data_IF_133738103251
#
_entry.id   IF_133738103251
#
_cell.length_a   1.000
_cell.length_b   1.000
_cell.length_c   1.000
_cell.angle_alpha   90.00
_cell.angle_beta   90.00
_cell.angle_gamma   90.00
#
_symmetry.space_group_name_H-M   'P 1'
#
loop_
_entity.id
_entity.type
_entity.pdbx_description
1 polymer ?
#
# COMPACT_ATOMS: atom_id res chain seq x y z
N UNK A 1 -2.52 -6.19 12.41
CA UNK A 1 -0.91 -5.85 12.43
C UNK A 1 -0.50 -4.33 11.73
N UNK A 2 0.37 -3.67 12.30
CA UNK A 2 0.59 -2.52 11.82
C UNK A 2 1.22 -2.68 10.56
N UNK A 3 1.06 -1.73 9.64
CA UNK A 3 1.97 -1.65 8.54
C UNK A 3 3.09 -0.45 8.32
N UNK A 4 2.79 0.62 9.18
CA UNK A 4 3.69 1.48 9.65
C UNK A 4 4.10 1.87 11.23
N UNK A 5 3.92 0.91 12.06
CA UNK A 5 4.06 1.37 13.14
C UNK A 5 3.01 1.27 13.63
N UNK A 6 2.05 2.58 13.24
CA UNK A 6 1.11 3.28 13.63
C UNK A 6 -0.70 3.18 13.03
N UNK A 7 -0.59 2.39 11.86
CA UNK A 7 -1.52 1.92 11.51
C UNK A 7 -2.31 0.40 11.73
N UNK A 8 -3.66 0.22 11.98
CA UNK A 8 -3.62 -1.27 12.02
C UNK A 8 -4.67 -1.27 10.76
N UNK A 9 -5.25 -2.47 10.90
CA UNK A 9 -6.14 -2.25 9.28
C UNK A 9 -7.92 -2.39 9.49
N UNK A 10 -7.85 -2.55 11.06
CA UNK A 10 -8.98 -2.94 11.67
C UNK A 10 -9.37 -0.90 12.15
N UNK A 11 -8.84 -0.66 12.42
CA UNK A 11 -9.06 1.12 12.68
C UNK A 11 -8.70 2.47 12.17
N UNK A 12 -7.98 2.40 11.12
CA UNK A 12 -7.10 3.64 10.28
C UNK A 12 -7.85 3.25 9.09
N UNK A 13 -8.84 3.90 8.55
CA UNK A 13 -9.35 4.46 7.19
C UNK A 13 -8.76 5.82 6.82
N UNK A 14 -7.88 6.56 7.82
CA UNK A 14 -6.94 7.61 7.41
C UNK A 14 -6.43 7.81 8.19
N UNK A 15 -5.20 8.62 7.79
CA UNK A 15 -3.95 8.76 8.71
C UNK A 15 -3.53 10.30 8.73
N UNK A 16 -3.85 10.97 9.77
CA UNK A 16 -3.30 11.94 9.79
C UNK A 16 -1.76 12.21 10.03
N UNK A 17 -0.89 12.85 9.42
CA UNK A 17 0.60 13.20 10.07
C UNK A 17 0.81 14.63 10.57
N UNK A 18 1.40 14.72 11.10
CA UNK A 18 2.10 16.07 11.76
C UNK A 18 3.07 15.93 11.93
N UNK A 19 3.73 17.54 12.27
CA UNK A 19 5.09 17.90 12.23
C UNK A 19 5.96 18.09 10.33
N UNK A 20 7.02 18.08 10.40
CA UNK A 20 7.62 17.96 8.80
C UNK A 20 7.72 16.62 8.53
N UNK A 21 8.12 16.96 7.13
CA UNK A 21 8.01 15.59 6.12
C UNK A 21 6.85 14.53 6.44
N UNK A 22 5.73 14.79 7.33
CA UNK A 22 4.65 13.74 7.55
C UNK A 22 4.36 13.38 6.41
N UNK A 23 3.26 12.02 6.13
CA UNK A 23 2.50 11.78 5.27
C UNK A 23 1.26 11.60 5.63
N UNK A 24 0.15 12.57 5.69
CA UNK A 24 -0.95 12.05 5.78
C UNK A 24 -1.59 10.99 4.82
N UNK A 25 -2.58 9.90 4.92
CA UNK A 25 -3.47 9.23 4.17
C UNK A 25 -4.51 9.25 4.28
N UNK A 26 -5.45 9.84 3.23
CA UNK A 26 -6.44 10.06 3.03
C UNK A 26 -7.55 8.81 1.65
N UNK A 27 -8.58 9.23 2.35
CA UNK A 27 -9.86 8.22 0.84
C UNK A 27 -8.86 8.34 -0.29
N UNK A 28 -9.00 9.11 -0.58
CA UNK A 28 -8.57 9.60 -2.65
C UNK A 28 -7.08 10.32 -2.61
N UNK A 29 -5.97 10.30 -1.47
CA UNK A 29 -5.24 11.32 -1.99
C UNK A 29 -4.26 10.69 -0.71
N UNK A 30 -2.55 11.45 -0.75
CA UNK A 30 -1.78 11.77 -0.17
C UNK A 30 -1.70 13.02 0.31
N UNK A 31 -1.30 13.14 1.33
CA UNK A 31 -0.85 14.54 1.25
C UNK A 31 0.75 14.95 1.91
N UNK A 32 1.64 15.97 1.85
CA UNK A 32 3.22 15.70 2.47
C UNK A 32 3.58 16.47 3.17
N UNK A 33 3.72 16.77 3.89
CA UNK A 33 4.10 18.34 4.83
C UNK A 33 5.79 18.52 4.45
N UNK A 34 5.98 20.22 4.14
CA UNK A 34 7.20 20.39 3.85
C UNK A 34 8.18 20.24 4.78
N UNK A 35 9.68 20.25 4.28
CA UNK A 35 10.75 19.89 5.35
C UNK A 35 11.20 21.10 6.28
N UNK A 36 11.06 22.34 6.20
CA UNK A 36 11.11 23.46 6.58
C UNK A 36 10.35 23.67 8.04
N UNK A 37 11.21 23.53 9.22
CA UNK A 37 10.45 23.61 10.67
C UNK A 37 10.12 24.90 10.66
N UNK A 38 10.85 26.05 10.15
CA UNK A 38 10.58 27.14 10.70
C UNK A 38 8.87 27.85 9.94
N UNK A 39 8.75 27.77 8.28
CA UNK A 39 7.91 27.19 7.91
C UNK A 39 6.57 26.25 8.34
N UNK A 40 7.11 25.50 8.83
CA UNK A 40 6.32 24.61 9.60
C UNK A 40 5.28 25.36 10.89
N UNK A 41 5.70 25.57 11.85
CA UNK A 41 5.60 26.55 12.40
C UNK A 41 4.77 27.62 12.79
N UNK A 42 5.49 28.40 11.63
CA UNK A 42 4.67 29.94 11.39
C UNK A 42 3.12 29.23 10.67
N UNK A 43 3.56 28.64 10.06
CA UNK A 43 1.98 28.40 8.68
C UNK A 43 0.79 27.48 10.12
N UNK A 44 1.39 26.78 10.95
CA UNK A 44 0.19 26.30 11.63
C UNK A 44 -0.10 27.27 12.87
N UNK A 45 0.87 28.15 12.97
CA UNK A 45 0.57 29.40 14.39
C UNK A 45 -0.72 30.29 13.49
N UNK A 46 -0.48 30.32 11.98
CA UNK A 46 -1.69 30.71 11.50
C UNK A 46 -3.05 29.84 10.92
N UNK A 47 -3.23 28.86 11.96
CA UNK A 47 -4.16 27.68 11.39
C UNK A 47 -4.44 27.40 9.98
N UNK A 48 -3.29 26.95 9.32
CA UNK A 48 -2.97 26.64 8.11
C UNK A 48 -2.55 25.21 8.18
N UNK A 49 -2.67 24.42 7.19
CA UNK A 49 -2.10 23.43 6.44
C UNK A 49 -0.48 23.37 6.09
N UNK A 50 0.49 22.89 6.56
CA UNK A 50 2.15 22.94 5.38
C UNK A 50 1.76 21.54 4.72
N UNK A 51 0.73 21.82 4.19
CA UNK A 51 1.07 20.73 2.92
C UNK A 51 1.98 21.11 2.00
N UNK A 52 2.83 20.61 1.77
CA UNK A 52 3.89 21.13 0.50
C UNK A 52 3.48 20.16 -1.14
N UNK A 53 2.99 18.95 -1.07
CA UNK A 53 3.07 18.11 -1.63
C UNK A 53 1.58 17.13 -1.75
N UNK A 54 0.93 16.87 -2.66
CA UNK A 54 -0.39 16.24 -2.98
C UNK A 54 -0.30 15.28 -4.26
N UNK A 55 -0.58 13.80 -3.53
CA UNK A 55 -1.16 13.36 -5.08
C UNK A 55 -3.06 12.72 -4.72
N UNK A 56 -3.55 12.61 -5.62
CA UNK A 56 -4.54 12.25 -5.75
C UNK A 56 -4.24 11.40 -6.26
N UNK A 57 -5.35 9.94 -5.71
CA UNK A 57 -5.08 7.88 -6.25
C UNK A 57 -6.20 8.20 -7.25
N UNK A 58 -6.10 7.68 -8.28
CA UNK A 58 -7.37 7.03 -9.54
C UNK A 58 -7.92 6.04 -8.92
N UNK A 59 -8.85 5.47 -8.99
CA UNK A 59 -9.61 3.95 -8.81
C UNK A 59 -8.77 3.04 -8.91
N UNK A 60 -8.33 2.85 -9.94
CA UNK A 60 -7.72 1.53 -10.23
C UNK A 60 -6.36 1.75 -9.07
N UNK A 61 -6.02 3.05 -8.67
CA UNK A 61 -4.92 2.72 -7.55
C UNK A 61 -5.05 2.65 -6.18
N UNK A 62 -6.43 3.22 -6.00
CA UNK A 62 -6.83 2.70 -4.72
C UNK A 62 -7.50 1.56 -4.91
N UNK A 63 -7.96 0.11 -5.44
CA UNK A 63 -7.49 -1.27 -5.67
C UNK A 63 -6.39 -1.83 -5.47
N UNK A 64 -5.13 -1.30 -6.05
CA UNK A 64 -4.10 -1.41 -5.70
C UNK A 64 -3.26 -1.53 -4.30
N UNK A 65 -3.70 -0.07 -3.87
CA UNK A 65 -3.92 0.41 -2.37
C UNK A 65 -4.34 -0.57 -1.43
N UNK A 66 -5.37 -0.68 -1.90
CA UNK A 66 -6.20 -1.71 -0.95
C UNK A 66 -5.66 -3.31 -0.83
N UNK A 67 -5.25 -3.70 -1.99
CA UNK A 67 -4.55 -4.91 -2.23
C UNK A 67 -3.21 -5.16 -1.03
N UNK A 68 -2.25 -4.12 -1.27
CA UNK A 68 -0.84 -4.26 -1.24
C UNK A 68 -1.16 -3.93 0.50
N UNK A 69 -2.17 -3.10 1.37
CA UNK A 69 -2.19 -3.07 2.80
C UNK A 69 -2.67 -4.08 3.21
N UNK A 70 -3.63 -4.98 2.06
CA UNK A 70 -4.13 -5.83 3.01
C UNK A 70 -3.17 -7.34 2.94
N UNK A 71 -2.56 -7.53 2.06
CA UNK A 71 -1.38 -8.32 2.41
C UNK A 71 0.07 -7.90 3.04
N UNK A 72 0.03 -6.57 2.86
CA UNK A 72 1.24 -6.51 3.78
C UNK A 72 0.68 -6.47 5.63
N UNK A 73 -0.38 -6.00 6.11
CA UNK A 73 -0.77 -5.99 7.51
C UNK A 73 -1.22 -7.54 7.25
N UNK A 74 -1.66 -8.20 6.80
CA UNK A 74 -2.41 -9.70 7.17
C UNK A 74 -1.64 -10.83 6.94
N UNK A 75 -0.59 -10.90 5.43
CA UNK A 75 -0.25 -12.30 5.23
C UNK A 75 -0.86 -12.39 4.05
N UNK A 76 -2.16 -12.24 4.20
CA UNK A 76 -3.43 -12.99 3.16
C UNK A 76 -4.03 -12.14 2.25
N UNK A 77 -4.37 -12.51 1.55
CA UNK A 77 -5.34 -11.76 1.13
C UNK A 77 -6.75 -12.77 0.10
N UNK A 78 -7.88 -12.23 0.25
CA UNK A 78 -8.58 -12.65 -0.47
C UNK A 78 -9.49 -12.05 -1.14
N UNK A 79 -9.42 -12.31 -2.83
CA UNK A 79 -9.97 -11.38 -3.90
C UNK A 79 -11.49 -11.28 -3.91
N UNK A 80 -12.25 -12.11 -3.46
CA UNK A 80 -13.47 -12.02 -3.24
C UNK A 80 -13.73 -10.83 -1.85
N UNK A 81 -13.21 -10.72 -1.00
CA UNK A 81 -13.29 -10.13 0.05
C UNK A 81 -12.95 -8.29 -0.33
N UNK A 82 -11.71 -8.45 -0.82
CA UNK A 82 -11.86 -7.32 -1.08
C UNK A 82 -12.10 -6.71 -1.94
N UNK A 83 -13.06 -7.63 -3.25
CA UNK A 83 -13.59 -6.82 -4.20
C UNK A 83 -15.12 -6.47 -3.61
N UNK A 84 -15.50 -7.22 -3.01
CA UNK A 84 -16.74 -7.10 -2.06
C UNK A 84 -16.80 -5.67 -1.20
N UNK A 85 -15.57 -5.42 -0.19
CA UNK A 85 -15.30 -4.06 -0.05
C UNK A 85 -15.71 -3.29 -0.37
N UNK A 86 -14.75 -3.07 -1.97
CA UNK A 86 -14.74 -2.00 -2.78
C UNK A 86 -16.25 -1.82 -3.57
N UNK A 87 -16.34 -2.81 -3.70
CA UNK A 87 -17.87 -2.75 -4.74
C UNK A 87 -17.82 -2.95 -6.02
N UNK A 88 -16.40 -3.79 -6.53
CA UNK A 88 -15.96 -4.07 -7.66
C UNK A 88 -15.91 -5.76 -7.88
N UNK A 89 -15.71 -6.06 -8.80
CA UNK A 89 -15.41 -7.84 -9.21
C UNK A 89 -14.21 -7.93 -8.93
N UNK A 90 -14.31 -9.25 -8.49
CA UNK A 90 -12.47 -9.93 -7.94
C UNK A 90 -11.55 -9.83 -9.77
N UNK A 91 -11.90 -9.81 -10.66
CA UNK A 91 -11.33 -9.53 -11.61
C UNK A 91 -10.95 -8.06 -12.12
N UNK A 92 -12.15 -7.17 -12.20
CA UNK A 92 -11.15 -5.73 -12.11
C UNK A 92 -10.12 -5.66 -10.92
N UNK A 93 -9.89 -5.85 -9.72
CA UNK A 93 -9.24 -5.62 -8.88
C UNK A 93 -8.11 -6.70 -9.03
N UNK A 94 -7.61 -7.87 -9.47
CA UNK A 94 -6.75 -8.35 -10.25
C UNK A 94 -6.03 -8.10 -11.65
N UNK A 95 -6.48 -7.41 -11.98
CA UNK A 95 -6.52 -6.89 -13.44
C UNK A 95 -6.24 -5.14 -13.56
N UNK A 96 -6.55 -4.42 -11.77
CA UNK A 96 -5.69 -3.25 -11.63
C UNK A 96 -4.37 -3.52 -11.06
N UNK A 97 -3.99 -4.63 -10.17
CA UNK A 97 -3.02 -4.93 -9.69
C UNK A 97 -2.10 -5.95 -11.01
N UNK A 98 -2.14 -6.04 -11.89
CA UNK A 98 -1.53 -6.63 -12.68
C UNK A 98 -1.13 -8.23 -12.37
N UNK A 99 -1.78 -8.89 -11.76
CA UNK A 99 -1.56 -9.94 -11.25
C UNK A 99 -1.26 -10.94 -12.16
N UNK A 100 0.13 -12.22 -11.78
CA UNK A 100 0.27 -12.66 -13.17
C UNK A 100 0.43 -14.11 -12.03
N UNK A 101 -0.22 -14.98 -12.65
CA UNK A 101 -0.22 -16.51 -12.47
C UNK A 101 1.54 -17.23 -12.53
N UNK A 102 2.11 -16.56 -13.21
CA UNK A 102 3.34 -17.37 -13.72
C UNK A 102 4.38 -16.64 -12.59
N UNK A 103 4.62 -15.45 -12.30
CA UNK A 103 4.94 -15.12 -10.91
C UNK A 103 4.85 -15.42 -9.58
N UNK A 104 3.29 -15.85 -9.34
CA UNK A 104 2.82 -16.28 -7.92
C UNK A 104 3.38 -17.71 -8.24
N UNK A 105 2.89 -18.74 -9.23
CA UNK A 105 3.59 -19.78 -9.20
C UNK A 105 4.94 -20.20 -8.73
N UNK A 106 6.13 -18.72 -9.27
CA UNK A 106 7.55 -19.05 -8.97
C UNK A 106 7.68 -18.74 -7.55
N UNK A 107 7.14 -17.88 -7.11
CA UNK A 107 7.36 -17.62 -5.41
C UNK A 107 6.57 -18.96 -5.09
N UNK A 108 5.60 -19.25 -5.33
CA UNK A 108 4.72 -20.56 -4.39
C UNK A 108 6.07 -22.02 -4.64
N UNK A 109 7.10 -22.01 -5.80
CA UNK A 109 7.90 -22.86 -5.75
C UNK A 109 9.12 -22.83 -4.88
N UNK A 110 9.65 -21.45 -4.76
CA UNK A 110 10.39 -20.96 -3.66
C UNK A 110 9.92 -21.05 -2.22
N UNK A 111 8.84 -21.38 -2.49
CA UNK A 111 8.18 -21.42 -0.62
C UNK A 111 7.47 -20.51 0.49
N UNK A 112 7.06 -18.82 -0.90
CA UNK A 112 7.15 -17.99 -0.21
C UNK A 112 5.74 -17.38 0.23
N UNK A 113 4.89 -18.38 -0.33
CA UNK A 113 3.56 -18.03 -0.62
C UNK A 113 3.12 -19.66 -1.02
N UNK A 114 1.37 -19.53 -0.70
CA UNK A 114 0.40 -20.20 -0.93
C UNK A 114 -0.47 -19.55 -1.72
N UNK A 115 -1.02 -19.72 -3.23
CA UNK A 115 -2.63 -19.37 -3.66
C UNK A 115 -3.60 -20.09 -4.21
N UNK A 116 -4.17 -19.96 -4.45
CA UNK A 116 -5.56 -20.65 -5.60
C UNK A 116 -6.33 -19.40 -6.28
N UNK A 117 -7.14 -19.65 -6.61
CA UNK A 117 -8.16 -19.01 -7.26
C UNK A 117 -8.48 -17.98 -6.95
N UNK A 118 -8.94 -17.77 -5.23
CA UNK A 118 -9.46 -16.54 -4.97
C UNK A 118 -8.73 -16.09 -3.37
N UNK A 119 -7.77 -16.97 -3.03
CA UNK A 119 -6.37 -16.64 -1.64
C UNK A 119 -5.63 -16.41 -2.27
N UNK A 120 -4.12 -15.55 -1.73
CA UNK A 120 -2.78 -15.83 -1.19
C UNK A 120 -2.56 -15.70 0.12
N UNK A 121 -1.62 -16.57 0.43
CA UNK A 121 -1.53 -16.88 1.75
C UNK A 121 0.02 -16.59 1.51
N UNK A 122 0.79 -15.75 2.30
CA UNK A 122 2.47 -15.51 2.39
C UNK A 122 2.73 -16.79 3.77
N UNK A 123 3.42 -17.46 3.75
CA UNK A 123 3.50 -18.59 4.97
C UNK A 123 5.00 -17.87 5.70
N UNK A 124 4.99 -18.83 6.98
CA UNK A 124 6.36 -18.44 7.75
C UNK A 124 7.24 -17.58 7.07
N UNK A 125 7.80 -18.63 6.29
CA UNK A 125 9.03 -18.49 5.66
C UNK A 125 9.18 -17.05 4.95
N UNK A 126 7.58 -17.16 3.69
CA UNK A 126 7.41 -15.88 2.82
C UNK A 126 7.44 -14.33 3.68
N UNK A 127 7.13 -14.40 5.02
CA UNK A 127 6.86 -13.08 6.01
C UNK A 127 8.23 -12.21 5.75
N UNK A 128 9.42 -12.34 5.79
CA UNK A 128 10.53 -11.25 5.84
C UNK A 128 10.21 -10.78 4.16
N UNK A 129 10.19 -11.55 3.47
CA UNK A 129 9.42 -11.16 1.63
C UNK A 129 8.30 -10.53 1.53
N UNK A 130 7.22 -10.52 2.16
CA UNK A 130 6.37 -9.73 2.10
C UNK A 130 5.89 -8.50 1.04
N UNK A 131 7.11 -7.98 1.13
CA UNK A 131 7.26 -6.66 0.23
C UNK A 131 7.48 -6.90 -0.92
N UNK A 132 8.28 -8.20 -1.39
CA UNK A 132 8.48 -8.94 -2.81
C UNK A 132 7.24 -9.41 -3.54
N UNK A 133 6.28 -9.78 -2.39
CA UNK A 133 5.12 -10.56 -2.86
C UNK A 133 4.02 -9.32 -3.22
N UNK A 134 4.21 -8.25 -2.83
CA UNK A 134 3.39 -6.97 -2.52
C UNK A 134 3.57 -6.04 -3.91
N UNK A 135 5.19 -6.09 -4.12
CA UNK A 135 5.28 -5.42 -5.40
C UNK A 135 5.16 -5.94 -6.28
N UNK A 136 4.82 -7.45 -6.81
CA UNK A 136 4.29 -8.21 -7.34
C UNK A 136 3.13 -8.09 -8.41
N UNK A 137 2.49 -7.51 -7.22
CA UNK A 137 0.70 -6.68 -7.25
C UNK A 137 1.17 -5.03 -7.52
N UNK A 138 1.61 -4.42 -7.76
CA UNK A 138 2.35 -3.12 -7.98
C UNK A 138 2.66 -2.58 -9.42
N UNK A 139 1.23 -2.40 -10.26
CA UNK A 139 2.09 -2.00 -11.46
C UNK A 139 2.89 -1.15 -11.75
N UNK A 140 2.60 0.17 -10.68
CA UNK A 140 3.45 1.37 -11.19
C UNK A 140 5.14 0.95 -10.33
N UNK A 141 5.37 0.04 -9.70
CA UNK A 141 6.76 0.05 -9.37
C UNK A 141 7.53 -1.59 -10.08
N UNK A 142 6.76 -1.63 -11.29
CA UNK A 142 7.35 -2.25 -12.63
C UNK A 142 8.04 -1.56 -13.70
N UNK A 143 7.10 -0.28 -14.14
CA UNK A 143 8.03 0.81 -14.51
C UNK A 143 8.60 2.22 -13.98
N UNK A 144 9.45 1.66 -12.82
CA UNK A 144 9.91 3.05 -11.75
C UNK A 144 11.18 2.64 -12.11
N UNK A 145 12.05 3.18 -12.98
CA UNK A 145 13.58 3.30 -12.99
C UNK A 145 14.09 4.15 -11.76
N UNK A 146 13.57 4.80 -11.14
CA UNK A 146 13.61 5.65 -9.73
C UNK A 146 14.53 4.82 -8.50
N UNK A 147 15.67 4.73 -8.35
CA UNK A 147 16.28 4.19 -7.01
C UNK A 147 15.65 4.44 -5.92
N UNK A 148 14.68 3.39 -5.27
CA UNK A 148 14.21 3.12 -4.10
C UNK A 148 15.32 3.21 -2.95
N UNK A 149 15.60 4.22 -2.24
CA UNK A 149 16.65 3.76 -0.92
C UNK A 149 16.52 2.13 -0.94
N UNK A 150 17.97 1.96 -0.67
CA UNK A 150 18.53 0.28 -0.50
C UNK A 150 18.36 0.13 0.96
N UNK A 151 17.69 -0.98 1.78
CA UNK A 151 17.66 -1.33 2.49
C UNK A 151 19.29 -1.80 3.23
N UNK A 152 19.92 -1.44 4.15
CA UNK A 152 21.27 -1.47 4.47
C UNK A 152 20.95 -2.91 5.53
#
# INVERSE_FOLDING_TARGET
RNFQGYCTRRTTAQVYAFAVTGISQLDDAYAQNGRDIKAYIETIGKDRLYTSRGYQLSAEQKLIREVVETLMCNYTLNWSDVAAHLGVSAAEVREACGYNETTFSEMQADGLLRFDDDHVEVNTCGRPFVRCVAAALDPLMAHNDKQFSKPI
#
